data_IF_135161257587
#
_entry.id   IF_135161257587
#
_cell.length_a   1.000
_cell.length_b   1.000
_cell.length_c   1.000
_cell.angle_alpha   90.00
_cell.angle_beta   90.00
_cell.angle_gamma   90.00
#
_symmetry.space_group_name_H-M   'P 1'
#
loop_
_entity.id
_entity.type
_entity.pdbx_description
1 polymer ?
#
# COMPACT_ATOMS: atom_id res chain seq x y z
N UNK A 1 -18.42 -17.14 -8.52
CA UNK A 1 -17.40 -16.33 -9.01
C UNK A 1 -18.31 -14.98 -8.35
N UNK A 2 -19.25 -14.77 -7.91
CA UNK A 2 -19.70 -13.65 -7.02
C UNK A 2 -19.12 -12.95 -5.63
N UNK A 3 -18.06 -13.90 -4.86
CA UNK A 3 -17.65 -13.85 -3.66
C UNK A 3 -16.02 -13.65 -3.79
N UNK A 4 -15.57 -13.79 -4.89
CA UNK A 4 -14.13 -13.56 -5.32
C UNK A 4 -14.34 -12.07 -5.69
N UNK A 5 -15.47 -11.54 -6.14
CA UNK A 5 -15.06 -9.78 -7.06
C UNK A 5 -15.61 -9.21 -5.97
N UNK A 6 -16.29 -9.65 -4.76
CA UNK A 6 -16.67 -8.57 -3.98
C UNK A 6 -15.30 -8.90 -3.01
N UNK A 7 -14.67 -9.34 -2.60
CA UNK A 7 -13.22 -9.24 -1.93
C UNK A 7 -12.27 -8.73 -2.91
N UNK A 8 -12.29 -8.83 -4.13
CA UNK A 8 -11.57 -8.03 -5.19
C UNK A 8 -11.90 -5.83 -4.76
N UNK A 9 -13.21 -6.02 -5.20
CA UNK A 9 -13.83 -4.78 -4.38
C UNK A 9 -13.13 -4.12 -3.40
N UNK A 10 -13.39 -4.55 -2.22
CA UNK A 10 -13.05 -4.80 -0.82
C UNK A 10 -11.72 -3.85 -0.73
N UNK A 11 -11.11 -5.12 -0.94
CA UNK A 11 -9.61 -4.52 -0.75
C UNK A 11 -8.91 -3.51 -1.36
N UNK A 12 -9.54 -3.07 -2.80
CA UNK A 12 -9.61 -1.44 -3.13
C UNK A 12 -10.44 -0.27 -2.40
N UNK A 13 -11.49 -0.72 -2.37
CA UNK A 13 -12.36 0.36 -1.68
C UNK A 13 -11.46 1.29 -0.27
N UNK A 14 -11.55 -0.30 0.83
CA UNK A 14 -11.06 -0.16 2.14
C UNK A 14 -9.55 0.56 2.27
N UNK A 15 -9.02 0.47 1.18
CA UNK A 15 -7.37 1.09 1.64
C UNK A 15 -7.64 2.66 1.57
N UNK A 16 -8.54 3.44 0.87
CA UNK A 16 -8.17 4.43 0.64
C UNK A 16 -8.73 5.46 2.78
N UNK A 17 -9.79 5.09 3.00
CA UNK A 17 -10.73 5.21 4.31
C UNK A 17 -9.58 5.37 5.71
N UNK A 18 -8.93 4.96 5.52
CA UNK A 18 -7.94 4.91 6.57
C UNK A 18 -6.31 5.61 5.71
N UNK A 19 -6.00 5.97 4.73
CA UNK A 19 -4.88 6.81 4.27
C UNK A 19 -4.14 7.59 5.54
N UNK A 20 -4.69 8.43 6.18
CA UNK A 20 -4.45 9.52 6.90
C UNK A 20 -3.57 8.79 8.16
N UNK A 21 -4.29 7.19 8.66
CA UNK A 21 -4.09 6.66 9.57
C UNK A 21 -2.52 5.76 9.45
N UNK A 22 -2.60 5.18 8.08
CA UNK A 22 -1.43 4.65 7.91
C UNK A 22 -0.34 5.60 7.26
N UNK A 23 -0.40 6.64 7.11
CA UNK A 23 0.10 7.53 6.95
C UNK A 23 1.29 8.11 8.29
N UNK A 24 0.24 8.43 9.00
CA UNK A 24 1.10 8.61 10.60
C UNK A 24 1.84 7.42 11.12
N UNK A 25 1.25 6.33 10.57
CA UNK A 25 2.40 4.99 10.77
C UNK A 25 3.62 4.83 10.43
N UNK A 26 3.93 5.14 8.81
CA UNK A 26 4.78 5.61 8.17
C UNK A 26 5.70 6.60 8.86
N UNK A 27 4.95 7.73 9.43
CA UNK A 27 5.99 8.76 10.17
C UNK A 27 6.67 8.02 11.80
N UNK A 28 5.74 7.69 12.21
CA UNK A 28 6.03 6.67 13.33
C UNK A 28 7.04 6.17 13.10
N UNK A 29 7.41 4.98 12.05
CA UNK A 29 8.19 3.87 11.87
C UNK A 29 9.72 4.65 11.63
N UNK A 30 9.68 5.95 10.60
CA UNK A 30 10.53 6.67 10.14
C UNK A 30 11.34 7.24 11.36
N UNK A 31 10.73 8.23 12.30
CA UNK A 31 11.14 8.79 13.38
C UNK A 31 11.72 7.85 14.37
N UNK A 32 11.27 6.16 14.46
CA UNK A 32 11.69 5.18 15.49
C UNK A 32 13.16 4.33 14.50
N UNK A 33 12.99 4.80 13.50
CA UNK A 33 14.46 4.41 12.39
C UNK A 33 15.77 5.69 12.61
N UNK A 34 15.68 6.34 12.03
CA UNK A 34 16.61 7.75 11.91
C UNK A 34 17.50 7.69 13.52
N UNK A 35 16.82 7.32 14.27
CA UNK A 35 17.58 8.12 15.80
C UNK A 35 17.79 9.28 15.83
N UNK A 36 18.56 9.82 17.06
CA UNK A 36 18.93 11.21 17.61
C UNK A 36 19.19 12.25 16.48
N UNK A 37 19.85 11.33 15.27
CA UNK A 37 20.33 12.45 14.37
C UNK A 37 19.91 13.12 13.36
N UNK A 38 18.46 13.18 13.11
CA UNK A 38 17.88 13.48 12.37
C UNK A 38 16.63 13.68 12.45
N UNK A 39 16.12 14.19 12.99
CA UNK A 39 14.65 14.40 13.78
C UNK A 39 13.49 14.83 12.76
N UNK A 40 13.72 14.48 11.73
CA UNK A 40 12.57 15.15 11.00
C UNK A 40 11.42 14.31 10.51
N UNK A 41 10.22 14.86 10.47
CA UNK A 41 9.15 14.02 9.81
C UNK A 41 9.40 13.86 8.24
N UNK A 42 8.74 12.70 8.07
CA UNK A 42 9.00 12.04 6.16
C UNK A 42 8.85 13.40 5.32
N UNK A 43 9.87 13.44 4.61
CA UNK A 43 9.61 14.36 3.69
C UNK A 43 8.36 14.18 2.63
N UNK A 44 7.70 15.17 2.37
CA UNK A 44 6.25 14.72 2.13
C UNK A 44 6.06 13.95 0.57
N UNK A 45 7.32 14.21 -0.96
CA UNK A 45 7.47 13.20 -1.50
C UNK A 45 7.86 11.56 -1.30
N UNK A 46 8.48 11.35 -0.42
CA UNK A 46 9.13 9.99 0.51
C UNK A 46 7.22 9.55 0.60
N UNK A 47 6.75 10.33 1.50
CA UNK A 47 5.66 10.13 2.25
C UNK A 47 4.37 9.04 1.34
N UNK A 48 4.10 10.19 0.25
CA UNK A 48 3.20 9.58 -1.11
C UNK A 48 3.77 9.12 -1.89
N UNK A 49 5.39 8.54 -2.15
CA UNK A 49 6.14 7.88 -3.04
C UNK A 49 5.52 6.38 -2.08
N UNK A 50 5.63 6.59 -1.03
CA UNK A 50 5.65 5.34 -0.12
C UNK A 50 3.74 4.59 0.03
N UNK A 51 3.31 5.80 0.18
CA UNK A 51 1.60 5.41 -0.12
C UNK A 51 1.33 4.90 -1.15
N UNK A 52 1.50 5.48 -2.41
CA UNK A 52 1.48 4.93 -3.98
C UNK A 52 1.83 3.70 -3.88
N UNK A 53 3.17 3.48 -3.52
CA UNK A 53 3.60 2.04 -3.47
C UNK A 53 2.85 0.97 -2.96
N UNK A 54 2.18 1.48 -1.94
CA UNK A 54 1.46 0.22 -0.99
C UNK A 54 0.04 0.29 -2.10
N UNK A 55 -0.26 1.36 -2.77
CA UNK A 55 -1.57 0.82 -3.30
C UNK A 55 -1.33 0.39 -4.28
N UNK A 56 -0.04 0.44 -5.35
CA UNK A 56 0.19 -0.14 -6.93
C UNK A 56 0.26 -1.83 -6.15
N UNK A 57 1.08 -1.77 -5.26
CA UNK A 57 1.62 -3.30 -5.08
C UNK A 57 -0.14 -4.02 -4.91
N UNK A 58 -1.08 -3.47 -5.11
CA UNK A 58 -2.70 -4.81 -5.29
C UNK A 58 -2.74 -4.42 -7.19
N UNK A 59 -2.52 -3.82 -7.66
CA UNK A 59 -2.51 -3.59 -9.21
C UNK A 59 -1.25 -4.74 -9.86
N UNK A 60 0.21 -4.79 -9.57
CA UNK A 60 1.21 -5.57 -9.72
C UNK A 60 0.91 -7.29 -8.98
N UNK A 61 -0.03 -7.40 -8.17
CA UNK A 61 -0.32 -8.64 -7.79
C UNK A 61 -1.56 -9.35 -8.74
N UNK A 62 -2.58 -8.20 -8.95
CA UNK A 62 -3.09 -8.68 -10.22
C UNK A 62 -2.55 -9.11 -11.63
N UNK A 63 -1.89 -8.77 -12.04
CA UNK A 63 -1.28 -8.74 -12.91
C UNK A 63 -0.48 -9.50 -13.17
N UNK A 64 0.20 -10.90 -12.10
CA UNK A 64 0.83 -11.44 -11.99
C UNK A 64 -0.07 -12.53 -11.82
N UNK A 65 -1.19 -12.73 -10.94
CA UNK A 65 -2.01 -13.66 -10.87
C UNK A 65 -2.60 -14.10 -12.06
N UNK A 66 -3.09 -13.31 -13.16
CA UNK A 66 -3.59 -13.34 -14.31
C UNK A 66 -2.54 -13.92 -15.03
N UNK A 67 -1.54 -13.54 -15.20
CA UNK A 67 -0.61 -13.82 -16.06
C UNK A 67 -0.57 -15.44 -15.96
N UNK A 68 -0.20 -16.04 -14.33
CA UNK A 68 -0.09 -17.31 -14.02
C UNK A 68 -1.34 -18.36 -13.80
N UNK A 69 -2.39 -17.74 -14.28
CA UNK A 69 -3.86 -18.28 -14.46
C UNK A 69 -3.53 -18.57 -15.76
N UNK A 70 -3.11 -17.29 -17.05
CA UNK A 70 -2.78 -17.82 -18.69
C UNK A 70 -2.29 -19.30 -18.61
N UNK A 71 -1.16 -19.42 -17.58
CA UNK A 71 -0.08 -20.52 -18.01
C UNK A 71 -0.82 -21.58 -17.46
N UNK A 72 -1.81 -21.57 -16.40
CA UNK A 72 -2.25 -23.13 -15.64
C UNK A 72 -3.60 -23.41 -16.36
N UNK A 73 -4.13 -22.09 -16.69
CA UNK A 73 -5.54 -22.99 -17.47
C UNK A 73 -5.46 -23.89 -19.08
#
# INVERSE_FOLDING_TARGET
>A
AVLGSLQFGYNIGVINAPQKVIEQSYNETWLGRQGPMDPGSIPPGTLTTLWALSVAIFSVGGMFSSFLLGIIS
#
